data_IF_107640065368
#
_entry.id   IF_107640065368
#
_cell.length_a   1.000
_cell.length_b   1.000
_cell.length_c   1.000
_cell.angle_alpha   90.00
_cell.angle_beta   90.00
_cell.angle_gamma   90.00
#
_symmetry.space_group_name_H-M   'P 1'
#
loop_
_entity.id
_entity.type
_entity.pdbx_description
1 polymer ?
#
# COMPACT_ATOMS: atom_id res chain seq x y z
N UNK A 1 -9.82 -5.42 -35.45
CA UNK A 1 -8.19 -5.64 -35.54
C UNK A 1 -8.39 -4.74 -33.93
N UNK A 2 -7.74 -5.75 -32.76
CA UNK A 2 -8.10 -4.68 -31.77
C UNK A 2 -6.57 -4.08 -31.29
N UNK A 3 -6.29 -2.52 -31.50
CA UNK A 3 -5.95 -2.01 -30.68
C UNK A 3 -5.19 -1.91 -29.50
N UNK A 4 -3.90 -3.15 -29.54
CA UNK A 4 -3.56 -2.92 -27.84
C UNK A 4 -3.16 -1.78 -27.61
N UNK A 5 -3.44 -1.13 -27.02
CA UNK A 5 -2.79 0.62 -26.35
C UNK A 5 -1.43 -0.15 -25.36
N UNK A 6 -0.11 0.42 -25.82
CA UNK A 6 0.49 0.21 -24.79
C UNK A 6 0.34 0.39 -23.49
N UNK A 7 0.52 -1.02 -22.82
CA UNK A 7 0.15 -0.58 -21.42
C UNK A 7 1.56 0.13 -21.32
N UNK A 8 1.60 1.37 -20.24
CA UNK A 8 2.36 2.58 -19.48
C UNK A 8 2.57 1.50 -18.63
N UNK A 9 4.27 1.85 -18.40
CA UNK A 9 4.55 0.88 -17.39
C UNK A 9 3.70 1.15 -16.01
N UNK A 10 3.20 0.40 -15.68
CA UNK A 10 2.70 0.61 -13.86
C UNK A 10 3.51 1.21 -13.18
N UNK A 11 2.87 2.16 -12.39
CA UNK A 11 3.47 2.53 -11.58
C UNK A 11 4.33 1.55 -10.16
N UNK A 12 5.51 1.16 -9.97
CA UNK A 12 5.30 0.14 -9.12
C UNK A 12 5.24 0.67 -7.89
N UNK A 13 4.86 1.67 -7.09
CA UNK A 13 4.10 2.09 -5.98
C UNK A 13 2.73 1.34 -6.01
N UNK A 14 1.83 2.17 -7.16
CA UNK A 14 0.74 1.84 -7.11
C UNK A 14 0.33 0.49 -7.14
N UNK A 15 0.89 -0.42 -7.94
CA UNK A 15 0.96 -2.44 -8.23
C UNK A 15 1.66 -2.10 -6.55
N UNK A 16 2.43 -2.39 -6.05
CA UNK A 16 2.64 -2.55 -4.37
C UNK A 16 1.76 -2.65 -3.36
N UNK A 17 1.02 -1.33 -3.48
CA UNK A 17 -0.37 -0.84 -2.72
C UNK A 17 -1.44 -1.68 -3.33
N UNK A 18 -1.94 -2.04 -4.47
CA UNK A 18 -2.86 -2.90 -5.03
C UNK A 18 -2.51 -4.12 -4.65
N UNK A 19 -1.58 -4.90 -5.37
CA UNK A 19 -1.43 -5.67 -4.19
C UNK A 19 -1.76 -6.33 -2.87
N UNK A 20 -0.73 -5.23 -1.38
CA UNK A 20 -1.00 -4.66 -0.45
C UNK A 20 -2.55 -4.90 0.03
N UNK A 21 -3.68 -4.45 -0.45
CA UNK A 21 -4.72 -3.93 -0.59
C UNK A 21 -5.28 -4.88 -1.02
N UNK A 22 -5.26 -5.58 -1.94
CA UNK A 22 -5.83 -6.90 -2.15
C UNK A 22 -5.74 -8.06 -1.24
N UNK A 23 -4.52 -8.17 -0.78
CA UNK A 23 -4.39 -9.11 0.73
C UNK A 23 -5.40 -8.79 2.09
N UNK A 24 -5.07 -7.54 1.67
CA UNK A 24 -5.95 -7.26 3.01
C UNK A 24 -7.70 -6.98 3.18
N UNK A 25 -7.98 -6.78 1.74
CA UNK A 25 -9.59 -7.68 1.69
C UNK A 25 -9.72 -8.73 1.21
N UNK A 26 -8.43 -9.33 0.88
CA UNK A 26 -8.98 -11.10 1.09
C UNK A 26 -8.24 -11.87 2.66
N UNK A 27 -8.20 -10.67 3.78
CA UNK A 27 -8.07 -11.22 4.84
C UNK A 27 -6.41 -12.07 4.89
N UNK A 28 -5.29 -12.36 4.17
CA UNK A 28 -4.05 -12.42 3.76
C UNK A 28 -3.40 -11.77 4.26
N UNK A 29 -3.08 -10.63 5.00
CA UNK A 29 -2.29 -9.74 4.82
C UNK A 29 -1.83 -9.66 6.18
N UNK A 30 -0.42 -9.80 6.24
CA UNK A 30 0.14 -10.54 7.46
C UNK A 30 0.33 -8.90 8.61
N UNK A 31 0.52 -7.95 7.82
CA UNK A 31 1.11 -6.63 7.95
C UNK A 31 0.44 -5.66 9.28
N UNK A 32 1.37 -5.00 10.07
CA UNK A 32 0.28 -4.30 10.57
C UNK A 32 -0.45 -3.31 9.81
N UNK A 33 -1.34 -3.14 9.81
CA UNK A 33 -2.34 -1.91 9.23
C UNK A 33 -4.12 -1.58 10.29
N UNK A 34 -4.74 -0.57 10.50
CA UNK A 34 -5.88 -0.49 10.71
C UNK A 34 -6.63 0.76 9.60
N UNK A 35 -7.56 0.28 9.55
CA UNK A 35 -8.24 1.51 9.17
C UNK A 35 -9.21 2.65 10.25
N UNK A 36 -9.22 3.87 9.63
CA UNK A 36 -9.94 4.84 10.62
C UNK A 36 -9.44 5.90 9.85
N UNK A 37 -9.08 7.45 10.69
CA UNK A 37 -9.41 8.72 10.26
C UNK A 37 -8.48 9.19 10.50
N UNK A 38 -7.87 9.90 9.77
CA UNK A 38 -6.99 11.74 9.78
C UNK A 38 -7.39 12.80 9.70
N UNK A 39 -7.41 13.86 10.79
CA UNK A 39 -8.33 14.78 11.12
C UNK A 39 -9.52 14.94 9.56
N UNK A 40 -10.80 14.08 10.23
CA UNK A 40 -11.81 13.70 9.09
C UNK A 40 -11.85 13.45 8.03
N UNK A 41 -10.33 12.86 7.46
CA UNK A 41 -10.54 11.81 6.24
C UNK A 41 -10.50 10.80 6.67
N UNK A 42 -11.31 9.51 5.99
CA UNK A 42 -10.80 8.39 5.93
C UNK A 42 -9.36 7.84 5.37
N UNK A 43 -9.03 6.75 6.09
CA UNK A 43 -7.47 6.66 5.62
C UNK A 43 -7.13 5.22 6.12
N UNK A 44 -6.09 4.97 5.40
CA UNK A 44 -5.52 3.24 6.03
C UNK A 44 -4.41 3.76 6.31
N UNK A 45 -4.08 3.43 7.82
CA UNK A 45 -2.63 3.57 8.27
C UNK A 45 -2.06 1.90 7.82
N UNK A 46 -0.88 2.07 7.45
CA UNK A 46 -0.09 1.15 6.69
C UNK A 46 1.70 0.86 7.56
N UNK A 47 1.86 0.20 8.09
CA UNK A 47 3.37 -0.13 8.31
C UNK A 47 4.16 -0.46 7.04
N UNK A 48 4.56 0.85 6.77
CA UNK A 48 5.61 1.26 5.31
C UNK A 48 6.68 -0.79 5.24
N UNK A 49 7.33 -1.20 6.40
CA UNK A 49 8.58 -2.25 6.56
C UNK A 49 7.45 -3.43 6.21
N UNK A 50 6.60 -3.40 7.06
CA UNK A 50 5.47 -4.82 7.04
C UNK A 50 4.65 -5.24 5.20
N UNK A 51 4.69 -3.97 4.29
CA UNK A 51 3.79 -4.32 3.47
C UNK A 51 4.91 -5.02 2.54
N UNK A 52 6.39 -4.53 2.49
CA UNK A 52 7.55 -4.97 1.25
C UNK A 52 7.76 -6.33 2.02
N UNK A 53 7.68 -6.89 3.79
CA UNK A 53 8.11 -7.97 4.15
C UNK A 53 7.25 -8.88 4.08
N UNK A 54 5.39 -8.43 3.94
CA UNK A 54 4.69 -9.75 3.62
C UNK A 54 4.51 -9.89 2.19
N UNK A 55 4.50 -9.11 1.47
CA UNK A 55 4.60 -9.05 -0.41
C UNK A 55 5.86 -10.24 -0.69
N UNK A 56 6.81 -10.51 0.28
CA UNK A 56 7.95 -11.24 0.16
C UNK A 56 8.13 -12.44 0.14
N UNK A 57 7.31 -12.55 1.25
CA UNK A 57 6.74 -13.95 2.29
C UNK A 57 5.19 -14.16 1.40
N UNK A 58 4.60 -13.56 1.01
CA UNK A 58 3.41 -13.97 0.35
C UNK A 58 3.68 -15.01 -0.33
N UNK A 59 3.36 -15.97 -0.51
CA UNK A 59 3.35 -17.64 -1.28
C UNK A 59 2.41 -16.99 -2.84
N UNK A 60 1.09 -16.28 -2.71
CA UNK A 60 0.18 -15.58 -3.45
C UNK A 60 0.57 -14.81 -4.37
N UNK A 61 1.64 -13.96 -3.35
CA UNK A 61 2.43 -13.03 -4.57
C UNK A 61 3.66 -13.41 -5.16
N UNK A 62 4.02 -13.94 -4.99
CA UNK A 62 5.73 -14.31 -5.16
C UNK A 62 5.97 -14.11 -6.88
N UNK A 63 4.94 -14.76 -7.76
CA UNK A 63 4.58 -14.04 -9.06
C UNK A 63 4.53 -13.15 -9.25
N UNK A 64 4.10 -12.05 -9.00
CA UNK A 64 3.85 -10.33 -9.13
C UNK A 64 5.12 -9.95 -8.41
N UNK A 65 5.68 -10.36 -7.25
CA UNK A 65 6.45 -9.49 -6.69
C UNK A 65 7.81 -9.61 -7.16
N UNK A 66 8.21 -10.55 -8.10
CA UNK A 66 9.49 -10.87 -8.22
C UNK A 66 10.41 -9.87 -9.20
N UNK A 67 9.33 -8.96 -10.04
CA UNK A 67 8.90 -7.90 -10.82
C UNK A 67 9.58 -6.37 -9.78
N UNK A 68 9.62 -6.67 -8.47
CA UNK A 68 9.45 -5.59 -7.52
C UNK A 68 10.33 -5.64 -6.78
N UNK A 69 11.37 -6.69 -6.61
CA UNK A 69 12.31 -7.35 -5.85
C UNK A 69 13.30 -5.74 -4.98
N UNK A 70 13.31 -4.94 -6.12
CA UNK A 70 14.62 -4.03 -6.18
C UNK A 70 14.03 -2.80 -5.04
N UNK A 71 12.32 -3.30 -5.52
CA UNK A 71 11.50 -1.82 -5.08
C UNK A 71 11.66 -1.86 -3.37
N UNK A 72 12.23 -0.39 -2.83
CA UNK A 72 12.17 -0.07 -2.04
C UNK A 72 11.14 0.52 -0.77
N UNK A 73 11.60 0.65 0.77
CA UNK A 73 10.35 1.40 1.62
C UNK A 73 10.77 3.28 1.09
N UNK A 74 11.77 3.31 0.70
CA UNK A 74 11.99 4.69 0.40
C UNK A 74 11.08 5.07 -1.01
N UNK A 75 11.36 4.03 -1.90
CA UNK A 75 10.39 4.69 -3.41
C UNK A 75 8.61 4.38 -2.93
N UNK A 76 8.50 3.44 -2.13
CA UNK A 76 6.87 3.47 -1.46
C UNK A 76 6.71 4.62 -0.92
N UNK A 77 7.30 5.40 -0.38
CA UNK A 77 7.01 6.48 0.62
C UNK A 77 7.05 7.91 -0.44
N UNK A 78 7.66 7.89 -1.40
CA UNK A 78 8.22 8.97 -2.60
C UNK A 78 6.72 8.91 -3.80
N UNK A 79 6.55 7.72 -4.12
CA UNK A 79 5.48 7.01 -4.78
C UNK A 79 3.89 7.59 -3.94
N UNK A 80 3.94 7.52 -2.65
CA UNK A 80 2.36 7.59 -1.94
C UNK A 80 2.34 9.28 -2.08
N UNK A 81 3.96 10.16 -2.00
CA UNK A 81 3.69 11.42 -1.80
C UNK A 81 3.18 11.93 -3.44
N UNK A 82 4.27 11.30 -4.18
CA UNK A 82 3.90 11.97 -5.65
C UNK A 82 2.46 11.41 -6.48
N UNK A 83 2.04 10.72 -5.78
CA UNK A 83 0.37 10.37 -6.06
C UNK A 83 -0.57 10.50 -5.26
N UNK A 84 0.10 12.05 -4.47
CA UNK A 84 -1.06 12.34 -3.21
C UNK A 84 -1.96 11.91 -2.30
N UNK A 85 -1.73 10.14 -1.86
CA UNK A 85 -2.30 9.53 -1.59
C UNK A 85 -1.54 9.76 0.28
N UNK A 86 -0.73 10.17 0.38
CA UNK A 86 -0.20 10.21 1.69
C UNK A 86 -0.30 11.55 2.32
N UNK A 87 -1.13 11.34 3.73
CA UNK A 87 -1.45 12.47 4.35
C UNK A 87 -0.37 12.76 5.31
N UNK A 88 0.09 11.65 5.94
CA UNK A 88 1.01 12.20 6.87
C UNK A 88 2.07 10.57 7.03
N UNK A 89 2.60 10.61 7.70
CA UNK A 89 4.34 9.63 7.43
C UNK A 89 4.09 8.89 9.09
N UNK A 90 3.91 9.77 10.01
CA UNK A 90 4.55 9.82 11.21
C UNK A 90 3.05 9.44 12.32
N UNK A 91 2.46 8.94 11.86
CA UNK A 91 1.16 8.44 12.68
C UNK A 91 2.09 7.37 13.65
N UNK A 92 1.40 7.42 14.94
CA UNK A 92 1.06 6.22 15.68
C UNK A 92 0.05 5.66 16.24
N UNK A 93 -0.41 4.43 16.12
CA UNK A 93 -1.51 4.31 16.85
C UNK A 93 -1.45 2.64 17.74
N UNK A 94 -2.43 2.32 18.36
CA UNK A 94 -2.67 0.80 18.86
C UNK A 94 -2.73 0.33 17.89
N UNK A 95 -2.29 -1.01 17.22
CA UNK A 95 -2.84 -1.84 16.80
C UNK A 95 -2.80 -3.34 17.48
N UNK A 96 -3.53 -3.90 17.10
CA UNK A 96 -3.10 -5.66 18.49
C UNK A 96 -2.86 -5.51 19.63
N UNK A 97 -3.37 -4.51 20.52
CA UNK A 97 -2.62 -4.35 21.63
C UNK A 97 -1.62 -3.33 22.06
N UNK A 98 -0.02 -3.37 20.79
CA UNK A 98 0.86 -2.30 20.70
C UNK A 98 0.67 -1.51 20.03
N UNK A 99 2.11 -0.72 20.36
CA UNK A 99 1.80 0.74 20.09
C UNK A 99 2.47 0.76 19.00
N UNK A 100 2.14 0.72 17.46
CA UNK A 100 2.89 1.43 16.31
C UNK A 100 2.66 2.55 15.64
N UNK A 101 3.78 2.81 15.77
CA UNK A 101 4.88 4.35 15.38
C UNK A 101 5.13 4.17 13.57
N UNK A 102 5.76 5.66 13.46
CA UNK A 102 5.37 5.31 11.73
C UNK A 102 5.10 5.03 10.83
N UNK A 103 3.43 4.96 11.27
CA UNK A 103 2.58 4.46 9.94
C UNK A 103 2.47 5.02 8.84
N UNK A 104 1.98 4.84 7.61
CA UNK A 104 1.33 5.53 6.37
C UNK A 104 0.17 5.78 6.53
N UNK A 105 -0.34 7.43 6.47
CA UNK A 105 -1.42 7.29 6.50
C UNK A 105 -2.36 7.65 5.04
N UNK A 106 -2.51 6.84 4.57
CA UNK A 106 -2.77 6.51 3.13
C UNK A 106 -4.58 7.07 2.75
N UNK A 107 -4.78 8.09 2.41
CA UNK A 107 -6.21 8.35 1.51
C UNK A 107 -6.66 7.45 1.10
N UNK A 108 -7.76 7.10 1.36
CA UNK A 108 -9.18 5.84 0.80
C UNK A 108 -9.30 7.04 -0.45
N UNK A 109 -10.24 8.24 -0.40
CA UNK A 109 -10.16 8.57 -1.65
C UNK A 109 -9.15 8.42 -3.10
N UNK A 110 -7.52 8.96 -2.72
CA UNK A 110 -7.01 9.19 -3.52
C UNK A 110 -6.67 7.76 -3.55
N UNK A 111 -6.86 6.60 -3.23
CA UNK A 111 -6.53 5.26 -3.30
C UNK A 111 -7.64 5.11 -4.25
N UNK A 112 -8.72 5.19 -4.37
CA UNK A 112 -9.85 4.59 -5.50
C UNK A 112 -9.75 5.55 -6.28
N UNK A 113 -9.59 6.45 -6.14
CA UNK A 113 -9.15 7.29 -7.49
C UNK A 113 -7.86 6.78 -8.49
N UNK A 114 -6.68 5.83 -7.92
CA UNK A 114 -6.01 5.08 -8.80
C UNK A 114 -6.06 3.76 -8.74
N UNK A 115 -7.32 3.19 -8.37
CA UNK A 115 -7.90 2.13 -8.72
C UNK A 115 -7.52 1.00 -8.05
N UNK A 116 -7.09 1.53 -6.50
CA UNK A 116 -6.59 0.65 -5.65
C UNK A 116 -8.06 0.61 -4.45
N UNK A 117 -8.74 -0.28 -4.69
CA UNK A 117 -9.73 -0.74 -3.49
C UNK A 117 -9.58 -2.02 -2.28
N UNK A 118 -10.09 -1.20 -1.30
CA UNK A 118 -10.23 -2.75 0.00
C UNK A 118 -11.59 -3.03 0.37
#
# INVERSE_FOLDING_TARGET
>A
MASTKPQQPEDATLAVLRMACAEIRRGQYTGRYLMGEWQGRPCLFLKRGDVLAHLKRSRAMKGQWRHYRTFTIRQLKQGCLRHQLLLTDAVERQIAGQRVGHLLALDLAGLARNGIHL
#
